data_IF_670897660887
#
_entry.id   IF_670897660887
#
_cell.length_a   1.000
_cell.length_b   1.000
_cell.length_c   1.000
_cell.angle_alpha   90.00
_cell.angle_beta   90.00
_cell.angle_gamma   90.00
#
_symmetry.space_group_name_H-M   'P 1'
#
loop_
_entity.id
_entity.type
_entity.pdbx_description
1 polymer ?
#
# COMPACT_ATOMS: atom_id res chain seq x y z
N UNK A 1 -19.16 8.67 -1.16
CA UNK A 1 -19.26 8.69 -2.73
C UNK A 1 -19.65 7.90 -3.57
N UNK A 2 -20.88 7.90 -4.08
CA UNK A 2 -20.80 6.93 -5.26
C UNK A 2 -20.61 7.03 -6.66
N UNK A 3 -19.61 5.92 -6.48
CA UNK A 3 -19.09 5.95 -7.86
C UNK A 3 -19.79 6.22 -9.53
N UNK A 4 -21.01 6.02 -9.38
CA UNK A 4 -22.01 6.45 -9.91
C UNK A 4 -21.78 8.33 -10.57
N UNK A 5 -20.93 9.33 -9.76
CA UNK A 5 -21.11 10.21 -9.92
C UNK A 5 -19.71 11.08 -9.99
N UNK A 6 -18.42 9.96 -10.52
CA UNK A 6 -17.37 10.33 -11.18
C UNK A 6 -17.52 9.93 -12.67
N UNK A 7 -18.32 9.25 -13.58
CA UNK A 7 -18.61 8.87 -14.96
C UNK A 7 -19.26 9.94 -15.61
N UNK A 8 -20.38 10.77 -14.27
CA UNK A 8 -21.08 11.57 -14.84
C UNK A 8 -20.34 12.35 -15.35
N UNK A 9 -19.48 13.45 -14.15
CA UNK A 9 -18.22 14.41 -14.01
C UNK A 9 -17.66 14.71 -15.33
N UNK A 10 -17.03 13.42 -15.49
CA UNK A 10 -15.68 13.26 -17.04
C UNK A 10 -16.31 12.80 -18.21
N UNK A 11 -17.56 12.79 -18.61
CA UNK A 11 -18.59 12.50 -19.29
C UNK A 11 -19.19 14.47 -19.52
N UNK A 12 -19.08 14.92 -18.79
CA UNK A 12 -19.76 16.51 -18.93
C UNK A 12 -18.45 17.77 -19.34
N UNK A 13 -17.20 16.78 -19.51
CA UNK A 13 -15.94 17.74 -20.04
C UNK A 13 -16.01 17.27 -21.46
N UNK A 14 -15.90 16.00 -21.59
CA UNK A 14 -16.01 15.32 -23.14
C UNK A 14 -16.86 16.18 -23.97
N UNK A 15 -18.44 16.43 -23.03
CA UNK A 15 -19.34 16.61 -24.17
C UNK A 15 -19.28 18.31 -24.59
N UNK A 16 -18.45 19.18 -23.63
CA UNK A 16 -18.51 20.31 -24.30
C UNK A 16 -17.37 20.33 -25.42
N UNK A 17 -16.72 19.83 -26.13
CA UNK A 17 -16.13 19.46 -27.19
C UNK A 17 -16.97 18.70 -28.65
N UNK A 18 -18.15 17.72 -28.22
CA UNK A 18 -18.46 17.09 -29.27
C UNK A 18 -19.49 17.62 -29.93
N UNK A 19 -19.59 18.70 -30.59
CA UNK A 19 -20.48 19.35 -31.52
C UNK A 19 -19.84 18.43 -32.81
N UNK A 20 -19.52 17.38 -33.01
CA UNK A 20 -19.82 16.49 -34.38
C UNK A 20 -19.75 14.87 -34.11
N UNK A 21 -20.50 14.41 -34.57
CA UNK A 21 -20.45 12.58 -34.84
C UNK A 21 -20.32 11.80 -33.76
N UNK A 22 -20.63 10.83 -34.77
CA UNK A 22 -21.09 9.12 -33.99
C UNK A 22 -19.69 8.50 -34.53
N UNK A 23 -18.75 9.03 -35.37
CA UNK A 23 -17.51 8.46 -34.96
C UNK A 23 -16.79 8.47 -33.71
N UNK A 24 -16.87 10.12 -33.33
CA UNK A 24 -16.05 10.38 -31.83
C UNK A 24 -16.29 9.14 -30.58
N UNK A 25 -17.42 9.02 -30.70
CA UNK A 25 -18.02 7.93 -29.60
C UNK A 25 -17.56 6.73 -30.08
N UNK A 26 -17.23 6.60 -31.22
CA UNK A 26 -17.11 4.72 -31.70
C UNK A 26 -15.40 4.45 -31.41
N UNK A 27 -14.67 6.01 -31.26
CA UNK A 27 -13.03 5.98 -31.05
C UNK A 27 -13.03 6.16 -29.29
N UNK A 28 -14.07 6.62 -28.49
CA UNK A 28 -13.64 6.67 -26.88
C UNK A 28 -14.26 5.59 -26.77
N UNK A 29 -15.30 4.58 -27.29
CA UNK A 29 -15.66 3.29 -27.07
C UNK A 29 -14.56 2.40 -27.36
N UNK A 30 -14.31 2.19 -28.37
CA UNK A 30 -12.89 1.28 -28.69
C UNK A 30 -11.19 1.95 -27.78
N UNK A 31 -11.28 3.19 -27.54
CA UNK A 31 -10.16 3.35 -26.22
C UNK A 31 -10.37 3.12 -24.70
N UNK A 32 -11.95 3.02 -24.36
CA UNK A 32 -12.64 2.85 -23.07
C UNK A 32 -11.65 1.41 -22.85
N UNK A 33 -12.56 0.17 -24.43
CA UNK A 33 -12.33 -0.99 -24.16
C UNK A 33 -10.59 -1.97 -24.44
N UNK A 34 -9.74 -1.08 -25.20
CA UNK A 34 -8.59 -1.01 -25.04
C UNK A 34 -7.94 -0.62 -23.25
N UNK A 35 -8.42 0.32 -22.81
CA UNK A 35 -8.18 0.52 -21.66
C UNK A 35 -8.81 -1.04 -20.78
N UNK A 36 -9.74 -0.49 -20.86
CA UNK A 36 -10.37 -2.12 -19.92
C UNK A 36 -9.66 -3.38 -20.13
N UNK A 37 -9.25 -3.77 -21.36
CA UNK A 37 -8.44 -4.79 -22.18
C UNK A 37 -6.92 -4.80 -21.52
N UNK A 38 -6.56 -3.43 -21.01
CA UNK A 38 -5.11 -3.09 -20.83
C UNK A 38 -5.10 -3.11 -19.63
N UNK A 39 -6.35 -3.47 -18.25
CA UNK A 39 -6.30 -3.43 -16.88
C UNK A 39 -5.71 -4.54 -16.95
N UNK A 40 -3.99 -4.95 -16.41
CA UNK A 40 -3.37 -5.63 -16.17
C UNK A 40 -4.18 -5.81 -14.86
N UNK A 41 -4.65 -7.56 -14.86
CA UNK A 41 -5.48 -7.32 -13.61
C UNK A 41 -4.50 -7.89 -12.38
N UNK A 42 -3.94 -7.51 -11.48
CA UNK A 42 -3.05 -8.00 -10.38
C UNK A 42 -3.77 -9.40 -9.69
N UNK A 43 -2.60 -10.43 -9.28
CA UNK A 43 -3.35 -11.56 -8.64
C UNK A 43 -3.17 -11.04 -7.13
N UNK A 44 -4.27 -11.43 -6.31
CA UNK A 44 -4.55 -11.38 -5.13
C UNK A 44 -3.56 -12.45 -4.35
N UNK A 45 -2.48 -12.01 -2.59
CA UNK A 45 -2.12 -12.59 -2.15
C UNK A 45 -2.74 -12.41 -0.46
N UNK A 46 -2.67 -13.63 0.06
CA UNK A 46 -3.16 -13.76 1.29
C UNK A 46 -2.78 -15.31 1.95
N UNK A 47 -2.07 -15.19 3.28
CA UNK A 47 -1.30 -15.94 3.90
C UNK A 47 -0.89 -15.35 5.50
N UNK A 48 -0.59 -16.36 5.99
CA UNK A 48 -0.24 -16.46 7.51
C UNK A 48 0.98 -16.17 7.38
N UNK A 49 1.83 -15.34 8.54
CA UNK A 49 2.79 -15.72 9.35
C UNK A 49 2.98 -15.93 10.70
N UNK A 50 2.96 -16.85 11.52
CA UNK A 50 2.74 -16.65 13.00
C UNK A 50 1.27 -15.98 13.37
N UNK A 51 1.43 -14.93 13.59
CA UNK A 51 0.48 -14.09 14.19
C UNK A 51 -0.43 -12.96 13.72
N UNK A 52 0.76 -12.67 12.47
CA UNK A 52 0.10 -11.81 11.15
C UNK A 52 -0.56 -12.16 10.15
N UNK A 53 -1.60 -11.86 9.65
CA UNK A 53 -2.26 -12.08 7.93
C UNK A 53 -1.80 -11.31 7.12
N UNK A 54 -0.88 -11.64 6.04
CA UNK A 54 -0.43 -10.51 5.06
C UNK A 54 -1.29 -10.95 3.77
N UNK A 55 -2.16 -9.76 3.37
CA UNK A 55 -3.00 -10.23 2.06
C UNK A 55 -2.73 -8.65 1.43
N UNK A 56 -3.46 -8.91 -0.21
CA UNK A 56 -3.73 -7.69 -0.87
C UNK A 56 -5.08 -7.47 -0.43
N UNK A 57 -5.04 -5.41 0.01
CA UNK A 57 -6.18 -4.77 0.41
C UNK A 57 -7.43 -5.17 -0.35
N UNK A 58 -8.67 -4.73 -0.14
CA UNK A 58 -9.60 -4.60 -0.98
C UNK A 58 -10.54 -3.95 0.05
N UNK A 59 -12.05 -3.25 -0.32
CA UNK A 59 -12.94 -2.74 0.35
C UNK A 59 -12.54 -1.71 1.48
N UNK A 60 -13.32 -2.20 2.85
CA UNK A 60 -12.72 -1.51 3.91
C UNK A 60 -11.52 -1.74 4.68
N UNK A 61 -10.86 -2.85 3.54
CA UNK A 61 -9.21 -2.68 3.98
C UNK A 61 -8.54 -1.63 3.53
N UNK A 62 -9.03 -1.30 2.59
CA UNK A 62 -7.96 0.27 2.36
C UNK A 62 -8.29 1.51 3.04
N UNK A 63 -9.70 1.42 3.49
CA UNK A 63 -10.00 2.38 4.16
C UNK A 63 -8.95 2.20 5.63
N UNK A 64 -8.69 0.91 6.11
CA UNK A 64 -8.02 1.25 7.30
C UNK A 64 -6.56 1.38 7.09
N UNK A 65 -5.97 0.90 5.38
CA UNK A 65 -4.88 1.73 5.24
C UNK A 65 -4.62 2.72 4.92
N UNK A 66 -5.45 4.03 4.73
CA UNK A 66 -5.80 5.34 4.72
C UNK A 66 -5.55 6.12 6.06
N UNK A 67 -6.34 5.31 6.85
CA UNK A 67 -6.07 6.11 8.39
C UNK A 67 -4.61 5.47 9.15
N UNK A 68 -4.62 4.38 8.44
CA UNK A 68 -3.17 4.20 9.39
C UNK A 68 -1.78 4.70 8.31
N UNK A 69 -2.15 5.03 7.37
CA UNK A 69 -1.30 6.23 6.33
C UNK A 69 -1.29 7.81 6.98
N UNK A 70 -2.46 7.97 7.43
CA UNK A 70 -2.71 9.12 8.27
C UNK A 70 -2.16 9.44 9.39
N UNK A 71 -2.26 8.46 10.25
CA UNK A 71 -1.24 8.86 11.79
C UNK A 71 -0.09 8.31 11.52
N UNK A 72 0.68 7.76 10.43
CA UNK A 72 1.80 7.80 10.32
C UNK A 72 2.38 9.08 9.50
N UNK A 73 1.94 9.62 8.29
CA UNK A 73 2.47 10.36 7.32
C UNK A 73 1.84 12.30 8.34
N UNK A 74 0.97 12.10 9.06
CA UNK A 74 0.74 13.25 8.55
C UNK A 74 0.22 13.41 10.53
N UNK A 75 0.36 12.90 10.89
CA UNK A 75 0.63 13.10 12.64
C UNK A 75 2.13 12.74 13.47
N UNK A 76 2.59 11.50 12.85
CA UNK A 76 3.85 11.03 13.33
C UNK A 76 4.71 11.78 12.82
N UNK A 77 5.42 11.62 11.57
CA UNK A 77 5.71 12.36 10.56
C UNK A 77 6.07 13.61 9.98
N UNK A 78 4.93 13.75 10.16
CA UNK A 78 4.50 15.39 9.61
C UNK A 78 4.69 15.92 8.56
N UNK A 79 5.01 14.53 7.31
CA UNK A 79 5.39 15.06 5.70
C UNK A 79 4.01 15.17 5.21
N UNK A 80 3.39 14.99 5.34
CA UNK A 80 1.72 15.89 4.84
C UNK A 80 0.80 16.22 5.49
N UNK A 81 0.03 17.25 5.17
CA UNK A 81 -0.86 18.28 5.85
C UNK A 81 -1.72 17.35 6.66
N UNK A 82 -2.04 17.39 7.98
CA UNK A 82 -3.49 17.00 8.40
C UNK A 82 -4.44 16.94 8.27
N UNK A 83 -5.13 15.63 7.55
CA UNK A 83 -6.59 15.94 6.77
C UNK A 83 -8.42 15.46 7.87
N UNK A 84 -8.85 16.19 7.76
CA UNK A 84 -9.98 16.58 8.90
C UNK A 84 -10.81 14.98 8.90
N UNK A 85 -10.62 14.31 7.24
CA UNK A 85 -11.46 13.10 7.91
C UNK A 85 -10.07 11.63 7.87
N UNK A 86 -8.92 12.36 8.72
CA UNK A 86 -8.11 11.57 9.19
C UNK A 86 -7.68 9.97 7.96
N UNK A 87 -7.48 10.19 6.77
CA UNK A 87 -7.19 9.42 6.07
C UNK A 87 -6.17 10.44 4.74
N UNK A 88 -5.10 9.53 4.62
CA UNK A 88 -4.03 9.99 3.83
C UNK A 88 -4.71 9.10 2.42
N UNK A 89 -5.07 9.93 1.49
CA UNK A 89 -5.40 9.47 0.12
C UNK A 89 -4.86 10.48 -0.74
N UNK A 90 -4.49 9.97 -2.35
CA UNK A 90 -4.10 10.69 -3.33
C UNK A 90 -4.44 10.09 -4.77
N UNK A 91 -3.83 10.66 -5.85
CA UNK A 91 -4.91 10.13 -6.93
C UNK A 91 -4.25 8.95 -7.28
N UNK A 92 -2.88 8.36 -6.80
CA UNK A 92 -2.18 6.78 -7.31
C UNK A 92 -3.17 6.16 -6.34
N UNK A 93 -3.72 6.13 -5.30
CA UNK A 93 -4.39 5.56 -4.79
C UNK A 93 -5.64 4.83 -5.64
N UNK A 94 -6.14 5.46 -6.74
CA UNK A 94 -7.47 4.79 -7.93
C UNK A 94 -6.86 3.59 -8.76
N UNK A 95 -5.40 3.63 -8.67
CA UNK A 95 -5.09 2.56 -10.08
C UNK A 95 -3.78 1.76 -9.25
N UNK A 96 -3.46 1.68 -7.61
CA UNK A 96 -2.42 1.42 -6.92
C UNK A 96 -2.80 -0.12 -6.32
N UNK A 97 -2.47 -0.84 -5.75
CA UNK A 97 -2.07 -2.43 -4.99
C UNK A 97 -1.82 -1.94 -3.82
N UNK A 98 -2.82 -2.32 -2.72
CA UNK A 98 -1.64 -2.51 -1.32
C UNK A 98 -2.07 -3.93 -0.79
N UNK A 99 -0.63 -4.25 -0.45
CA UNK A 99 -0.09 -5.19 0.47
C UNK A 99 -0.47 -4.50 2.25
N UNK A 100 -1.35 -5.38 2.96
CA UNK A 100 -1.52 -5.13 4.28
C UNK A 100 -1.40 -5.84 4.89
N UNK A 101 -0.73 -5.76 6.30
CA UNK A 101 -0.15 -6.57 7.04
C UNK A 101 -0.94 -6.46 8.72
N UNK A 102 -1.63 -7.59 8.90
CA UNK A 102 -2.89 -7.33 10.10
C UNK A 102 -2.73 -8.67 10.97
N UNK A 103 -2.54 -7.95 12.36
CA UNK A 103 -2.42 -9.06 13.64
C UNK A 103 -4.10 -9.38 13.90
N UNK A 104 -3.90 -10.70 14.12
CA UNK A 104 -4.90 -11.95 14.37
C UNK A 104 -6.38 -11.05 15.08
N UNK A 105 -5.90 -10.22 15.69
CA UNK A 105 -6.92 -9.50 16.36
C UNK A 105 -7.90 -8.40 14.67
N UNK A 106 -7.53 -8.55 14.04
CA UNK A 106 -8.24 -7.68 12.68
C UNK A 106 -7.64 -6.16 12.76
N UNK A 107 -6.44 -5.69 13.41
CA UNK A 107 -5.98 -4.50 12.84
C UNK A 107 -4.98 -4.28 11.84
N UNK A 108 -5.00 -3.60 11.55
CA UNK A 108 -4.11 -3.46 10.49
C UNK A 108 -2.63 -2.66 10.98
N UNK A 109 -1.99 -3.51 11.23
CA UNK A 109 -0.26 -2.86 11.83
C UNK A 109 0.73 -2.44 10.42
N UNK A 110 0.45 -3.12 9.32
CA UNK A 110 1.64 -2.12 8.14
C UNK A 110 0.86 -2.33 7.12
N UNK A 111 1.01 -1.18 5.70
CA UNK A 111 0.75 -1.47 4.72
C UNK A 111 1.82 -0.91 3.85
N UNK A 112 2.06 -1.70 2.48
CA UNK A 112 2.92 -1.31 1.44
C UNK A 112 2.06 -1.00 0.08
N UNK A 113 2.23 0.05 -0.71
CA UNK A 113 1.13 0.47 -1.77
C UNK A 113 2.24 -0.02 -3.10
N UNK A 114 1.23 -0.21 -4.26
CA UNK A 114 2.10 -0.71 -5.46
C UNK A 114 1.70 -0.08 -6.67
N UNK A 115 2.32 0.64 -7.34
CA UNK A 115 1.97 1.67 -8.37
C UNK A 115 2.28 0.47 -9.68
N UNK A 116 1.29 0.40 -11.03
CA UNK A 116 1.78 -0.79 -11.60
C UNK A 116 1.99 -0.18 -12.82
N UNK A 117 2.91 -0.38 -14.05
CA UNK A 117 3.90 0.46 -14.90
C UNK A 117 2.83 1.09 -15.79
N UNK A 118 1.71 0.57 -15.93
CA UNK A 118 0.74 0.76 -17.30
C UNK A 118 0.33 2.06 -16.21
N UNK A 119 0.38 2.39 -15.58
CA UNK A 119 -0.12 3.76 -14.51
C UNK A 119 1.19 4.83 -14.50
N UNK A 120 1.09 5.99 -14.01
CA UNK A 120 2.02 6.79 -13.79
C UNK A 120 2.57 6.55 -12.42
N UNK A 121 3.80 6.98 -12.30
CA UNK A 121 4.43 6.92 -11.16
C UNK A 121 4.82 7.85 -10.30
N UNK A 122 4.88 8.22 -9.09
CA UNK A 122 5.01 9.49 -8.34
C UNK A 122 6.64 10.16 -8.64
N UNK A 123 7.32 9.18 -8.86
CA UNK A 123 8.82 9.52 -9.68
C UNK A 123 8.81 9.73 -10.87
N UNK A 124 7.92 10.32 -11.52
CA UNK A 124 7.48 10.41 -12.77
C UNK A 124 7.16 11.90 -12.72
N UNK A 125 6.48 12.39 -11.29
CA UNK A 125 5.83 13.45 -11.01
C UNK A 125 6.81 14.53 -9.84
N UNK A 126 5.84 13.77 -8.58
CA UNK A 126 6.10 14.15 -7.07
C UNK A 126 8.06 14.51 -7.23
N UNK A 127 8.89 13.30 -7.65
CA UNK A 127 10.35 13.23 -6.96
C UNK A 127 10.57 12.83 -8.33
N UNK A 128 10.40 13.93 -9.49
CA UNK A 128 11.11 14.05 -10.73
C UNK A 128 12.30 14.72 -10.49
N UNK A 129 12.48 15.15 -9.27
CA UNK A 129 13.80 15.72 -9.16
C UNK A 129 14.80 14.72 -8.68
N UNK A 130 14.52 13.98 -8.21
CA UNK A 130 15.52 12.37 -8.00
C UNK A 130 16.39 11.76 -9.14
N UNK A 131 15.79 12.24 -10.09
CA UNK A 131 15.88 11.56 -11.50
C UNK A 131 16.87 12.64 -12.36
N UNK A 132 18.08 11.67 -13.14
CA UNK A 132 18.88 12.85 -13.81
C UNK A 132 18.11 13.40 -14.82
N UNK A 133 18.25 14.24 -15.72
CA UNK A 133 17.46 14.93 -17.12
C UNK A 133 17.03 13.42 -17.55
N UNK A 134 17.98 12.90 -18.09
CA UNK A 134 18.09 11.82 -18.87
C UNK A 134 17.71 10.31 -18.65
N UNK A 135 17.67 10.21 -17.74
CA UNK A 135 17.14 9.24 -16.74
C UNK A 135 15.66 8.99 -17.03
N UNK A 136 15.68 7.70 -18.11
CA UNK A 136 14.07 7.24 -18.21
C UNK A 136 14.02 6.06 -17.04
N UNK A 137 12.69 6.23 -16.30
CA UNK A 137 11.82 5.10 -16.01
C UNK A 137 11.29 3.61 -16.92
N UNK A 138 11.89 2.55 -16.47
CA UNK A 138 11.67 1.38 -17.39
C UNK A 138 9.62 0.93 -16.65
N UNK A 139 9.22 1.59 -17.97
CA UNK A 139 7.34 1.40 -17.55
C UNK A 139 7.32 -0.24 -18.61
N UNK A 140 7.21 -1.06 -18.76
CA UNK A 140 7.19 -2.48 -18.91
C UNK A 140 6.17 -3.52 -18.05
N UNK A 141 5.76 -4.68 -17.75
CA UNK A 141 4.59 -5.07 -17.10
C UNK A 141 5.41 -5.64 -16.13
N UNK A 142 6.50 -5.95 -16.25
CA UNK A 142 7.51 -6.22 -14.98
C UNK A 142 7.78 -5.84 -14.17
N UNK A 143 7.05 -4.20 -13.97
CA UNK A 143 7.63 -3.38 -13.33
C UNK A 143 6.68 -2.73 -12.73
N UNK A 144 7.07 -2.11 -11.20
CA UNK A 144 5.74 -1.47 -10.44
C UNK A 144 6.70 -0.39 -9.77
N UNK A 145 6.40 0.54 -9.12
CA UNK A 145 6.50 1.83 -7.77
C UNK A 145 6.02 1.14 -6.72
N UNK A 146 7.01 1.12 -5.63
CA UNK A 146 6.72 0.52 -4.09
C UNK A 146 6.69 2.45 -3.44
N UNK A 147 5.54 2.67 -2.98
CA UNK A 147 5.50 3.75 -2.32
C UNK A 147 4.71 3.37 -0.81
N UNK A 148 3.85 4.53 -0.07
CA UNK A 148 3.30 4.33 1.29
C UNK A 148 4.19 3.29 2.19
N UNK A 149 5.36 2.75 2.15
CA UNK A 149 5.32 1.85 3.29
C UNK A 149 5.34 2.29 4.80
N UNK A 150 4.31 2.39 5.52
CA UNK A 150 3.56 2.70 6.48
C UNK A 150 3.58 1.09 7.64
N UNK A 151 4.26 1.66 9.13
CA UNK A 151 4.05 0.61 9.93
C UNK A 151 3.48 1.44 10.89
N UNK A 152 2.58 0.61 12.05
CA UNK A 152 1.77 1.20 12.83
C UNK A 152 2.91 1.77 14.05
N UNK A 153 2.48 3.44 14.59
CA UNK A 153 3.58 4.21 15.22
C UNK A 153 3.73 3.49 16.78
N UNK A 154 2.62 3.09 17.37
CA UNK A 154 2.00 2.52 18.50
C UNK A 154 3.31 1.06 18.95
N UNK A 155 3.78 0.64 17.29
CA UNK A 155 4.62 -0.93 17.32
C UNK A 155 6.07 -0.19 17.43
N UNK A 156 6.10 0.60 17.28
CA UNK A 156 8.07 1.46 17.17
C UNK A 156 8.77 1.38 18.31
N UNK A 157 8.27 0.96 19.82
CA UNK A 157 8.63 1.19 21.26
C UNK A 157 9.02 0.05 21.59
N UNK A 158 8.40 -1.15 20.75
CA UNK A 158 8.41 -2.37 21.24
C UNK A 158 9.50 -3.40 20.25
N UNK A 159 10.61 -3.54 21.40
CA UNK A 159 12.13 -3.99 20.78
C UNK A 159 11.71 -5.12 20.39
N UNK A 160 12.47 -5.30 18.66
CA UNK A 160 12.09 -6.28 17.67
C UNK A 160 11.12 -6.69 17.45
N UNK A 161 9.68 -6.02 17.08
CA UNK A 161 8.12 -6.58 16.90
C UNK A 161 8.40 -5.40 15.67
N UNK A 162 8.61 -4.18 15.97
CA UNK A 162 8.92 -3.48 14.47
C UNK A 162 9.72 -4.41 13.12
N UNK A 163 10.45 -4.64 13.63
CA UNK A 163 11.57 -5.22 12.52
C UNK A 163 10.91 -7.01 12.02
N UNK A 164 10.61 -7.60 13.40
CA UNK A 164 9.51 -8.54 12.52
C UNK A 164 8.65 -8.48 11.84
N UNK A 165 7.82 -7.01 12.37
CA UNK A 165 6.41 -6.65 11.05
C UNK A 165 7.05 -5.94 9.65
N UNK A 166 8.50 -5.24 9.83
CA UNK A 166 8.86 -5.47 8.42
C UNK A 166 8.97 -5.98 7.68
N UNK A 167 10.00 -7.11 8.26
CA UNK A 167 10.20 -8.24 7.52
C UNK A 167 8.82 -8.91 7.34
N UNK A 168 7.90 -9.01 7.89
CA UNK A 168 6.75 -9.91 7.59
C UNK A 168 6.01 -9.36 6.08
N UNK A 169 6.05 -7.63 6.12
CA UNK A 169 5.31 -6.80 5.05
C UNK A 169 6.40 -7.10 4.17
N UNK A 170 7.48 -6.94 4.25
CA UNK A 170 8.60 -7.01 3.08
C UNK A 170 8.83 -8.62 2.25
N UNK A 171 8.26 -9.63 3.18
CA UNK A 171 7.83 -10.71 2.74
C UNK A 171 6.46 -10.74 1.81
N UNK A 172 5.56 -9.91 2.54
CA UNK A 172 4.51 -10.00 1.46
C UNK A 172 4.51 -8.95 0.24
N UNK A 173 5.23 -8.34 0.30
CA UNK A 173 5.97 -7.64 -0.70
C UNK A 173 6.48 -8.35 -1.93
N UNK A 174 7.36 -8.86 -1.39
CA UNK A 174 8.25 -10.23 -2.53
C UNK A 174 7.56 -11.02 -2.79
N UNK A 175 6.42 -11.87 -2.19
CA UNK A 175 5.33 -12.90 -2.57
C UNK A 175 5.00 -12.47 -3.61
N UNK A 176 3.91 -10.95 -3.47
CA UNK A 176 2.90 -10.31 -4.46
C UNK A 176 4.15 -10.25 -5.62
N UNK A 177 5.29 -9.56 -5.62
CA UNK A 177 6.00 -9.70 -7.38
C UNK A 177 6.57 -10.56 -7.88
N UNK A 178 6.28 -12.36 -7.04
CA UNK A 178 6.38 -13.12 -7.43
C UNK A 178 5.19 -13.73 -8.30
N UNK A 179 3.91 -13.80 -7.72
CA UNK A 179 3.06 -13.55 -8.12
C UNK A 179 1.95 -13.03 -8.97
N UNK A 180 3.16 -11.06 -9.39
CA UNK A 180 2.45 -10.92 -10.32
C UNK A 180 3.56 -10.68 -11.65
N UNK A 181 4.75 -11.35 -11.43
CA UNK A 181 5.44 -11.86 -12.45
C UNK A 181 6.29 -9.92 -12.35
N UNK A 182 6.67 -9.30 -11.48
CA UNK A 182 7.32 -8.04 -11.47
C UNK A 182 8.80 -8.46 -11.01
N UNK A 183 10.16 -7.74 -11.83
CA UNK A 183 11.03 -7.84 -11.71
C UNK A 183 11.55 -6.90 -10.81
N UNK A 184 11.16 -5.52 -11.69
CA UNK A 184 12.43 -3.92 -11.50
C UNK A 184 10.58 -3.49 -10.37
N UNK A 185 11.44 -3.24 -9.33
CA UNK A 185 10.45 -2.34 -8.58
C UNK A 185 11.66 -0.52 -8.10
N UNK A 186 11.14 0.30 -8.45
CA UNK A 186 11.38 1.68 -8.21
C UNK A 186 10.77 1.73 -6.55
N UNK A 187 11.64 3.07 -5.98
CA UNK A 187 11.18 3.46 -4.60
C UNK A 187 12.09 4.83 -4.53
N UNK A 188 11.27 5.74 -3.90
CA UNK A 188 12.08 6.73 -2.87
C UNK A 188 12.01 6.53 -1.43
N UNK A 189 13.44 6.41 -0.45
CA UNK A 189 13.55 6.39 0.52
C UNK A 189 14.22 6.75 1.39
N UNK A 190 14.31 7.04 2.82
CA UNK A 190 15.04 7.87 2.82
C UNK A 190 16.46 6.91 2.99
N UNK A 191 17.50 7.66 3.06
CA UNK A 191 19.18 7.18 2.84
C UNK A 191 19.73 5.95 3.60
N UNK A 192 18.53 6.43 4.49
CA UNK A 192 19.16 5.19 6.13
C UNK A 192 18.38 4.04 6.26
N UNK A 193 17.37 4.01 5.37
CA UNK A 193 16.81 3.01 5.25
C UNK A 193 17.03 2.31 3.82
N UNK A 194 17.21 2.65 2.86
CA UNK A 194 17.90 2.32 1.25
C UNK A 194 18.92 1.17 2.28
N UNK A 195 20.19 1.94 2.91
CA UNK A 195 20.75 1.00 4.05
C UNK A 195 20.09 0.04 4.92
N UNK A 196 19.29 0.14 5.63
CA UNK A 196 18.70 -1.05 6.20
C UNK A 196 18.49 -2.09 5.49
N UNK A 197 17.80 -2.21 4.26
CA UNK A 197 17.32 -2.61 3.03
C UNK A 197 18.37 -3.82 2.78
N UNK A 198 19.36 -2.85 2.46
CA UNK A 198 20.49 -3.56 1.83
C UNK A 198 21.29 -4.74 2.61
N UNK A 199 20.90 -4.15 4.03
CA UNK A 199 21.60 -5.35 5.25
C UNK A 199 20.77 -5.94 5.52
N UNK A 200 19.75 -5.92 5.73
CA UNK A 200 18.41 -7.11 5.53
C UNK A 200 18.12 -8.10 3.91
N UNK A 201 18.90 -7.29 3.49
CA UNK A 201 19.07 -8.94 2.08
C UNK A 201 18.44 -8.46 0.38
N UNK A 202 17.88 -7.11 1.22
CA UNK A 202 17.90 -6.44 -0.87
C UNK A 202 18.33 -5.18 -1.02
N UNK A 203 18.83 -6.00 -2.24
CA UNK A 203 19.70 -5.52 -3.06
C UNK A 203 19.52 -4.26 -3.81
N UNK A 204 19.02 -3.38 -2.99
CA UNK A 204 18.32 -1.97 -3.47
C UNK A 204 19.44 -1.01 -4.13
N UNK A 205 19.77 -0.63 -5.06
CA UNK A 205 20.70 0.22 -5.69
C UNK A 205 20.03 1.62 -5.96
N UNK A 206 21.03 2.29 -5.54
CA UNK A 206 20.79 4.07 -5.89
C UNK A 206 20.68 4.45 -7.36
N UNK A 207 19.71 5.04 -7.68
CA UNK A 207 19.84 5.96 -8.87
C UNK A 207 20.32 7.13 -9.20
N UNK A 208 20.05 8.27 -7.72
CA UNK A 208 20.13 9.37 -7.71
C UNK A 208 20.99 9.32 -6.49
N UNK A 209 21.84 10.65 -6.46
CA UNK A 209 22.18 11.18 -5.25
C UNK A 209 21.23 11.21 -4.21
N UNK A 210 21.72 11.25 -2.75
CA UNK A 210 20.45 11.59 -1.42
C UNK A 210 20.15 13.09 -1.77
N UNK A 211 19.32 13.36 -1.77
CA UNK A 211 18.36 14.81 -1.83
C UNK A 211 17.67 15.22 -0.29
N UNK A 212 18.00 15.95 0.35
CA UNK A 212 17.17 16.57 1.59
C UNK A 212 15.47 17.11 0.86
N UNK A 213 14.82 16.55 1.36
CA UNK A 213 13.66 16.21 0.90
C UNK A 213 12.69 17.43 2.48
N UNK A 214 12.69 18.74 2.02
CA UNK A 214 11.11 19.58 2.93
C UNK A 214 10.06 18.46 3.04
N UNK A 215 9.30 18.74 4.23
CA UNK A 215 9.85 19.43 5.36
C UNK A 215 10.35 18.65 6.23
N UNK A 216 10.67 17.46 5.59
CA UNK A 216 11.33 16.03 6.61
C UNK A 216 12.76 16.51 6.92
N UNK A 217 13.13 16.70 6.55
CA UNK A 217 14.91 17.50 6.40
C UNK A 217 15.94 16.51 6.37
N UNK A 218 14.55 15.45 6.17
CA UNK A 218 15.28 13.58 6.03
C UNK A 218 16.73 13.57 4.44
N UNK A 219 17.38 13.05 4.58
CA UNK A 219 17.62 13.02 3.07
C UNK A 219 17.62 11.74 2.57
N UNK A 220 16.77 11.81 1.54
CA UNK A 220 16.08 10.95 0.34
C UNK A 220 16.70 9.98 -0.35
N UNK A 221 16.39 9.17 -0.92
CA UNK A 221 17.44 9.01 -2.34
C UNK A 221 16.47 7.68 -3.58
N UNK A 222 16.23 8.27 -4.31
CA UNK A 222 15.60 7.32 -5.24
C UNK A 222 16.86 5.77 -5.95
N UNK A 223 15.91 4.77 -6.04
CA UNK A 223 16.22 3.53 -5.73
C UNK A 223 15.80 2.60 -6.71
N UNK A 224 15.89 1.70 -7.10
CA UNK A 224 15.94 0.30 -7.83
C UNK A 224 16.07 -0.60 -6.97
N UNK A 225 15.19 -1.71 -7.06
CA UNK A 225 15.58 -3.61 -6.56
C UNK A 225 14.68 -4.31 -8.02
N UNK A 226 15.97 -4.75 -8.14
CA UNK A 226 16.09 -6.09 -9.23
C UNK A 226 15.72 -8.02 -8.95
N UNK A 227 14.56 -7.61 -8.80
CA UNK A 227 13.86 -8.86 -7.84
C UNK A 227 14.85 -10.30 -8.04
N UNK A 228 15.44 -10.44 -9.64
CA UNK A 228 16.38 -11.61 -10.13
C UNK A 228 17.34 -11.19 -9.28
N UNK A 229 18.14 -10.49 -8.84
CA UNK A 229 19.41 -10.09 -8.16
C UNK A 229 19.13 -10.39 -6.95
N UNK A 230 17.99 -10.07 -6.22
CA UNK A 230 17.35 -10.44 -5.17
C UNK A 230 17.61 -12.33 -4.88
N UNK A 231 16.83 -12.91 -6.03
CA UNK A 231 16.88 -14.41 -5.88
C UNK A 231 18.53 -15.11 -5.81
N UNK A 232 18.88 -14.16 -7.05
CA UNK A 232 20.18 -15.35 -6.90
C UNK A 232 21.59 -14.88 -5.70
N UNK A 233 21.41 -13.45 -5.26
CA UNK A 233 22.00 -13.13 -4.16
C UNK A 233 21.83 -13.79 -3.15
N UNK A 234 20.48 -14.27 -2.79
CA UNK A 234 20.21 -14.58 -1.48
C UNK A 234 20.44 -16.36 -1.09
N UNK A 235 19.75 -17.13 -2.39
CA UNK A 235 19.92 -18.09 -2.68
C UNK A 235 21.26 -18.39 -2.57
N UNK A 236 22.44 -17.87 -2.79
CA UNK A 236 23.65 -18.30 -2.74
C UNK A 236 24.09 -17.84 -1.38
N UNK A 237 24.08 -16.56 -1.41
CA UNK A 237 24.58 -16.05 0.62
C UNK A 237 23.89 -15.82 1.98
N UNK A 238 22.42 -16.14 1.49
CA UNK A 238 21.55 -16.34 2.77
C UNK A 238 20.36 -17.08 2.45
N UNK A 239 20.89 -18.47 2.22
CA UNK A 239 19.79 -19.56 1.59
C UNK A 239 18.97 -20.03 3.04
N UNK A 240 19.42 -19.76 4.24
CA UNK A 240 17.78 -19.73 5.03
C UNK A 240 17.08 -18.58 5.05
N UNK A 241 17.30 -17.34 4.55
CA UNK A 241 16.61 -16.17 4.24
C UNK A 241 15.96 -15.86 3.32
N UNK A 242 16.15 -16.54 2.23
CA UNK A 242 16.07 -17.20 1.03
C UNK A 242 14.56 -17.95 0.88
N UNK A 243 15.02 -19.46 1.42
CA UNK A 243 13.78 -19.84 1.87
C UNK A 243 12.74 -19.72 2.82
N UNK A 244 13.10 -19.24 3.88
CA UNK A 244 11.94 -18.46 4.78
C UNK A 244 11.13 -17.98 3.93
N UNK A 245 11.88 -16.38 3.02
CA UNK A 245 10.91 -15.07 2.49
C UNK A 245 10.20 -15.84 1.02
N UNK A 246 10.49 -16.81 0.55
CA UNK A 246 9.86 -17.48 -0.32
C UNK A 246 8.75 -18.52 -0.14
N UNK A 247 8.97 -18.79 1.33
CA UNK A 247 7.83 -19.95 1.44
C UNK A 247 6.58 -19.23 2.07
N UNK A 248 5.59 -19.57 2.02
CA UNK A 248 4.62 -19.50 2.61
C UNK A 248 4.44 -20.78 3.82
N UNK A 249 4.27 -20.29 5.08
CA UNK A 249 4.08 -21.12 5.82
C UNK A 249 2.78 -21.53 6.12
N UNK A 250 2.63 -22.84 6.25
CA UNK A 250 1.43 -23.82 6.26
C UNK A 250 -0.01 -23.48 5.11
N UNK A 251 0.24 -24.28 4.02
CA UNK A 251 -0.28 -24.55 3.04
C UNK A 251 -1.96 -25.66 3.93
N UNK A 252 -2.15 -25.81 5.04
CA UNK A 252 -3.08 -26.28 5.46
C UNK A 252 -3.93 -25.59 6.39
N UNK A 253 -3.90 -24.09 6.31
CA UNK A 253 -5.28 -23.59 6.78
C UNK A 253 -5.51 -22.70 6.25
N UNK A 254 -5.34 -22.31 4.64
CA UNK A 254 -6.08 -21.55 3.55
C UNK A 254 -7.01 -21.79 3.06
N UNK A 255 -8.17 -22.24 3.46
CA UNK A 255 -9.93 -22.50 3.43
C UNK A 255 -10.06 -22.14 4.15
N UNK A 256 -9.90 -22.54 5.79
CA UNK A 256 -10.55 -22.81 7.22
C UNK A 256 -10.59 -21.26 7.86
N UNK A 257 -9.38 -20.91 7.66
CA UNK A 257 -8.96 -19.21 8.32
C UNK A 257 -9.39 -18.41 8.04
N UNK A 258 -9.45 -18.46 6.55
CA UNK A 258 -10.60 -17.38 5.59
C UNK A 258 -11.74 -17.29 5.71
N UNK A 259 -12.61 -18.57 5.71
CA UNK A 259 -13.69 -18.78 6.01
C UNK A 259 -13.92 -18.04 7.43
N UNK A 260 -13.25 -18.73 8.51
CA UNK A 260 -13.44 -17.99 9.87
C UNK A 260 -13.72 -16.45 9.99
N UNK A 261 -12.16 -15.91 8.87
CA UNK A 261 -12.01 -14.67 9.13
C UNK A 261 -13.19 -14.00 8.30
N UNK A 262 -13.46 -14.10 7.25
CA UNK A 262 -14.74 -13.45 6.19
C UNK A 262 -15.95 -13.22 7.54
N UNK A 263 -16.48 -14.57 7.93
CA UNK A 263 -17.51 -14.64 8.62
C UNK A 263 -17.13 -13.70 9.95
N UNK A 264 -15.97 -13.22 10.92
CA UNK A 264 -15.83 -12.63 11.54
C UNK A 264 -15.91 -11.27 11.25
N UNK A 265 -15.21 -10.94 10.35
CA UNK A 265 -15.60 -9.49 9.49
C UNK A 265 -16.94 -9.22 9.15
N UNK A 266 -17.65 -10.24 7.97
CA UNK A 266 -19.12 -10.04 8.11
C UNK A 266 -20.01 -9.98 9.48
N UNK A 267 -19.47 -10.75 10.54
CA UNK A 267 -19.82 -10.35 11.81
C UNK A 267 -19.69 -9.00 12.68
N UNK A 268 -19.01 -8.54 11.97
CA UNK A 268 -18.38 -7.37 12.90
C UNK A 268 -19.50 -6.26 11.89
N UNK A 269 -19.90 -5.90 10.37
CA UNK A 269 -20.64 -5.26 9.92
C UNK A 269 -21.84 -5.79 10.32
N UNK A 270 -22.53 -6.44 10.79
CA UNK A 270 -23.94 -7.10 11.18
C UNK A 270 -23.91 -5.97 12.93
N UNK A 271 -22.75 -5.86 13.61
CA UNK A 271 -23.24 -5.64 14.63
C UNK A 271 -23.04 -4.09 15.04
N UNK A 272 -22.04 -3.97 13.99
CA UNK A 272 -21.87 -2.03 13.89
C UNK A 272 -23.43 -1.38 13.23
N UNK A 273 -24.14 -2.20 12.79
CA UNK A 273 -25.73 -1.65 12.07
C UNK A 273 -26.70 -2.04 13.11
N UNK A 274 -26.19 -2.73 14.49
CA UNK A 274 -27.50 -2.58 15.33
C UNK A 274 -27.39 -1.55 16.30
N UNK A 275 -25.83 -0.97 15.96
CA UNK A 275 -25.87 -0.26 17.61
C UNK A 275 -25.69 1.29 17.30
N UNK A 276 -26.61 1.59 15.61
CA UNK A 276 -26.88 2.90 15.04
C UNK A 276 -28.41 3.02 15.30
N UNK A 277 -29.17 2.34 16.11
CA UNK A 277 -30.92 1.89 15.73
C UNK A 277 -31.61 2.31 17.45
N UNK A 278 -30.72 2.80 18.23
CA UNK A 278 -31.91 3.19 19.31
C UNK A 278 -31.47 4.41 19.82
N UNK A 279 -32.35 5.20 19.91
CA UNK A 279 -32.89 6.64 19.90
C UNK A 279 -32.81 6.40 21.85
N UNK A 280 -32.14 7.61 22.66
CA UNK A 280 -31.98 7.73 23.88
C UNK A 280 -33.31 8.21 24.47
N UNK A 281 -33.88 8.00 25.55
CA UNK A 281 -34.30 9.34 26.18
C UNK A 281 -33.28 9.12 28.20
N UNK A 282 -32.66 10.25 28.22
CA UNK A 282 -32.75 11.11 29.37
C UNK A 282 -32.06 10.03 31.02
N UNK A 283 -31.03 10.96 31.33
CA UNK A 283 -31.20 11.07 32.90
C UNK A 283 -29.39 11.32 33.35
N UNK A 284 -29.36 12.68 33.86
CA UNK A 284 -27.92 13.17 34.70
C UNK A 284 -27.60 11.60 35.45
N UNK A 285 -26.37 11.79 35.96
CA UNK A 285 -25.46 12.63 36.73
C UNK A 285 -24.45 12.10 37.18
N UNK A 286 -23.13 12.71 37.60
CA UNK A 286 -21.91 13.29 37.99
C UNK A 286 -21.01 11.97 38.42
N UNK A 287 -19.45 12.44 38.17
CA UNK A 287 -19.02 12.29 39.26
C UNK A 287 -17.39 11.66 39.22
N UNK A 288 -16.02 12.57 39.17
CA UNK A 288 -15.13 12.40 39.87
C UNK A 288 -13.81 11.17 39.21
N UNK A 289 -12.62 11.59 38.72
CA UNK A 289 -11.42 11.74 39.24
C UNK A 289 -10.60 10.41 39.20
N UNK A 290 -9.34 9.62 38.67
CA UNK A 290 -8.06 11.08 38.86
C UNK A 290 -6.99 9.98 38.26
N UNK A 291 -5.91 10.97 37.41
CA UNK A 291 -4.73 10.36 36.87
C UNK A 291 -4.04 9.21 36.80
N UNK A 292 -2.49 8.78 36.44
CA UNK A 292 -1.41 9.86 35.71
C UNK A 292 -0.74 8.52 34.90
N UNK A 293 -0.01 9.26 33.42
CA UNK A 293 1.63 8.86 33.73
C UNK A 293 2.66 8.16 34.11
N UNK A 294 2.62 7.23 33.05
CA UNK A 294 4.16 6.70 33.14
C UNK A 294 4.58 6.43 31.70
#
# INVERSE_FOLDING_TARGET
>A
MNATLFVTWRIRQVTILAKNTKVAIRNVRSLIKKEEDDMVTTQSLAFCEGEFVVKTLEGAELEQSFRLRHRVYAENLKWVPYSSDQCDTDIYDSWADSVGLFHREGRLVGVIRLLPSVQPFMLETEFREFLGPDFQIRKQSDTNEITRLALDPSLSHLKGLSARILRTLLKGLYLWTVENGVRYSYMVVEERFLRALNIMGFPARPISSPIAFPPAGARSIAAMLDWDEFRTENASRRPAFFEWISNIADNSMYTGALAEWRDRLNGVEERNLVLTGVSEPGGRRLEQNVLAEV
#
